data_IF_087415818165
#
_entry.id   IF_087415818165
#
_cell.length_a   1.000
_cell.length_b   1.000
_cell.length_c   1.000
_cell.angle_alpha   90.00
_cell.angle_beta   90.00
_cell.angle_gamma   90.00
#
_symmetry.space_group_name_H-M   'P 1'
#
loop_
_entity.id
_entity.type
_entity.pdbx_description
1 polymer ?
#
# COMPACT_ATOMS: atom_id res chain seq x y z
N UNK A 1 22.05 0.69 -1.67
CA UNK A 1 20.54 1.36 -1.54
C UNK A 1 19.90 -0.03 -1.78
N UNK A 2 18.98 -0.39 -1.41
CA UNK A 2 18.10 -1.45 -1.87
C UNK A 2 17.36 -1.30 -3.24
N UNK A 3 16.94 -2.05 -4.03
CA UNK A 3 16.78 -2.05 -5.10
C UNK A 3 15.14 -2.84 -5.44
N UNK A 4 14.27 -2.63 -6.19
CA UNK A 4 13.22 -3.66 -6.40
C UNK A 4 13.03 -4.78 -7.41
N UNK A 5 13.90 -5.08 -7.47
CA UNK A 5 14.88 -6.39 -8.16
C UNK A 5 15.13 -7.36 -7.00
N UNK A 6 15.43 -6.62 -5.57
CA UNK A 6 15.83 -7.02 -4.45
C UNK A 6 17.32 -7.28 -4.37
N UNK A 7 18.24 -6.56 -5.29
CA UNK A 7 19.51 -6.32 -5.12
C UNK A 7 20.20 -5.02 -4.08
N UNK A 8 20.80 -4.80 -4.17
CA UNK A 8 21.61 -3.96 -3.67
C UNK A 8 22.43 -3.24 -4.12
N UNK A 9 22.95 -1.63 -4.67
CA UNK A 9 23.67 -0.68 -5.46
C UNK A 9 24.59 -0.38 -4.90
N UNK A 10 25.62 -0.71 -5.12
CA UNK A 10 26.86 0.30 -4.75
C UNK A 10 26.93 1.39 -5.68
N UNK A 11 27.72 3.03 -4.93
CA UNK A 11 27.91 3.79 -5.80
C UNK A 11 29.37 4.40 -4.89
N UNK A 12 30.43 4.76 -5.54
CA UNK A 12 31.46 5.47 -5.20
C UNK A 12 31.90 6.90 -5.99
N UNK A 13 32.75 7.60 -5.65
CA UNK A 13 33.43 8.80 -6.77
C UNK A 13 34.68 7.76 -7.30
N UNK A 14 34.89 7.69 -8.72
CA UNK A 14 35.50 7.33 -9.20
C UNK A 14 37.08 8.03 -8.96
N UNK A 15 38.47 7.56 -9.00
CA UNK A 15 39.55 7.74 -9.19
C UNK A 15 40.15 7.97 -10.04
N UNK A 16 41.39 8.62 -10.68
CA UNK A 16 41.92 8.73 -12.04
C UNK A 16 43.19 7.45 -11.53
N UNK A 17 43.30 7.34 -13.32
CA UNK A 17 44.50 6.14 -13.65
C UNK A 17 43.48 4.70 -12.61
N UNK A 18 42.59 4.74 -12.56
CA UNK A 18 42.29 2.91 -11.88
C UNK A 18 42.13 2.11 -12.88
N UNK A 19 42.36 0.92 -13.03
CA UNK A 19 42.27 -0.31 -14.03
C UNK A 19 40.58 -0.80 -13.52
N UNK A 20 40.69 -1.17 -12.55
CA UNK A 20 39.65 -1.62 -12.10
C UNK A 20 39.27 -1.48 -10.34
N UNK A 21 38.06 -1.78 -10.02
CA UNK A 21 37.55 -1.70 -8.81
C UNK A 21 37.24 -3.11 -7.84
N UNK A 22 38.08 -3.86 -6.54
CA UNK A 22 37.91 -4.61 -6.01
C UNK A 22 36.32 -4.64 -4.91
N UNK A 23 35.43 -5.17 -5.36
CA UNK A 23 34.37 -5.32 -4.37
C UNK A 23 34.44 -6.49 -3.15
N UNK A 24 34.32 -5.86 -2.21
CA UNK A 24 34.32 -6.64 -0.79
C UNK A 24 33.08 -6.73 -0.01
N UNK A 25 32.52 -7.91 0.62
CA UNK A 25 31.16 -7.98 1.27
C UNK A 25 31.12 -8.72 2.96
N UNK A 26 30.53 -8.07 3.58
CA UNK A 26 30.28 -9.03 5.17
C UNK A 26 28.89 -9.15 5.31
N UNK A 27 28.49 -9.76 6.36
CA UNK A 27 27.51 -9.91 6.92
C UNK A 27 27.64 -8.83 8.41
N UNK A 28 28.88 -9.01 8.85
CA UNK A 28 29.65 -8.04 9.93
C UNK A 28 30.67 -7.46 9.61
N UNK A 29 30.78 -5.88 10.43
CA UNK A 29 31.95 -5.01 10.21
C UNK A 29 32.54 -5.35 11.15
N UNK A 30 33.45 -6.32 10.54
CA UNK A 30 35.31 -6.52 10.96
C UNK A 30 36.16 -6.25 9.87
N UNK A 31 37.13 -6.83 10.31
CA UNK A 31 38.23 -6.59 9.36
C UNK A 31 38.78 -7.68 8.08
N UNK A 32 37.65 -8.95 8.22
CA UNK A 32 37.58 -10.08 7.37
C UNK A 32 36.21 -9.80 5.88
N UNK A 33 36.62 -8.99 5.10
CA UNK A 33 35.98 -8.74 3.99
C UNK A 33 36.18 -9.77 2.90
N UNK A 34 35.89 -10.54 2.32
CA UNK A 34 35.84 -11.44 0.97
C UNK A 34 36.07 -10.75 -0.08
N UNK A 35 36.62 -10.54 -0.94
CA UNK A 35 36.15 -9.99 -2.23
C UNK A 35 35.21 -11.02 -2.44
N UNK A 36 34.46 -10.12 -3.54
CA UNK A 36 32.97 -10.68 -4.31
C UNK A 36 33.41 -11.12 -5.78
N UNK A 37 33.37 -9.43 -5.86
CA UNK A 37 33.83 -9.05 -7.51
C UNK A 37 35.31 -8.08 -7.82
N UNK A 38 34.76 -8.14 -8.87
CA UNK A 38 35.79 -6.83 -9.55
C UNK A 38 35.08 -5.54 -10.51
N UNK A 39 35.06 -5.01 -10.62
CA UNK A 39 35.03 -3.85 -12.02
C UNK A 39 35.40 -3.08 -12.78
N UNK A 40 35.65 -3.04 -13.27
CA UNK A 40 36.55 -1.91 -14.81
C UNK A 40 35.57 -0.98 -15.65
N UNK A 41 36.16 0.47 -15.50
CA UNK A 41 35.30 1.76 -16.06
C UNK A 41 33.97 1.66 -15.62
N UNK A 42 33.58 1.66 -14.16
CA UNK A 42 32.36 1.55 -13.52
C UNK A 42 32.65 2.25 -11.95
N UNK A 43 31.56 3.36 -11.57
CA UNK A 43 31.58 4.07 -10.13
C UNK A 43 30.32 2.88 -9.70
N UNK A 44 29.88 2.66 -10.19
CA UNK A 44 28.70 1.53 -9.26
C UNK A 44 28.95 -0.10 -9.28
N UNK A 45 28.26 -0.83 -8.45
CA UNK A 45 28.29 -1.98 -8.47
C UNK A 45 26.56 -2.81 -8.36
N UNK A 46 26.15 -3.70 -8.79
CA UNK A 46 24.74 -4.07 -8.06
C UNK A 46 25.32 -5.51 -7.49
N UNK A 47 25.02 -5.94 -6.48
CA UNK A 47 25.51 -6.95 -5.94
C UNK A 47 23.56 -7.87 -6.30
N UNK A 48 23.24 -8.69 -6.74
CA UNK A 48 22.25 -9.55 -6.79
C UNK A 48 21.95 -10.86 -5.72
N UNK A 49 22.80 -10.97 -5.34
CA UNK A 49 23.13 -12.33 -4.85
C UNK A 49 22.99 -11.90 -3.05
N UNK A 50 22.46 -11.13 -2.79
CA UNK A 50 21.96 -10.94 -1.34
C UNK A 50 20.49 -11.40 -1.06
N UNK A 51 20.42 -11.70 0.13
CA UNK A 51 19.58 -12.43 0.51
C UNK A 51 18.54 -11.29 1.47
N UNK A 52 17.47 -11.11 0.99
CA UNK A 52 16.50 -9.85 1.65
C UNK A 52 15.99 -9.97 3.15
N UNK A 53 16.28 -8.87 3.86
CA UNK A 53 16.57 -8.71 5.46
C UNK A 53 17.75 -8.83 5.93
N UNK A 54 18.61 -9.30 5.21
CA UNK A 54 20.07 -9.57 5.59
C UNK A 54 20.79 -7.83 5.87
N UNK A 55 21.49 -7.41 6.49
CA UNK A 55 22.53 -6.46 6.36
C UNK A 55 24.00 -6.68 6.05
N UNK A 56 24.13 -6.43 4.82
CA UNK A 56 25.79 -6.02 4.31
C UNK A 56 26.83 -5.23 4.67
N UNK A 57 27.47 -5.13 4.51
CA UNK A 57 28.90 -4.29 4.73
C UNK A 57 29.53 -4.68 3.53
N UNK A 58 29.92 -3.13 2.66
CA UNK A 58 30.99 -3.26 1.57
C UNK A 58 32.16 -2.30 1.98
N UNK A 59 33.00 -2.70 1.14
CA UNK A 59 34.65 -1.95 0.95
C UNK A 59 34.59 -2.26 -0.67
N UNK A 60 34.93 -0.90 -1.04
CA UNK A 60 35.48 -0.85 -2.16
C UNK A 60 36.89 -0.42 -2.97
N UNK A 61 38.26 -1.25 -3.50
CA UNK A 61 39.59 -1.11 -3.48
C UNK A 61 39.56 -0.51 -4.48
N UNK A 62 40.45 0.26 -4.98
CA UNK A 62 41.02 0.73 -6.30
C UNK A 62 42.17 -0.18 -6.99
N UNK A 63 42.56 -0.74 -8.05
CA UNK A 63 43.79 -1.25 -8.64
C UNK A 63 44.07 -0.03 -9.83
N UNK A 64 45.33 0.32 -9.58
CA UNK A 64 45.28 1.25 -10.56
C UNK A 64 46.41 0.78 -11.77
N UNK A 65 46.43 1.64 -13.25
CA UNK A 65 46.64 0.94 -14.22
C UNK A 65 48.46 0.19 -14.54
N UNK A 66 48.95 0.78 -13.06
CA UNK A 66 50.71 0.05 -12.59
C UNK A 66 50.37 -0.97 -11.85
N UNK A 67 49.22 -1.75 -11.68
CA UNK A 67 48.98 -2.83 -10.63
C UNK A 67 48.90 -3.01 -9.28
N UNK A 68 49.28 -1.81 -9.25
CA UNK A 68 49.08 -1.11 -7.57
C UNK A 68 47.94 -1.04 -7.04
N UNK A 69 47.78 -1.62 -5.52
CA UNK A 69 46.55 -1.87 -4.97
C UNK A 69 46.47 -0.39 -4.12
N UNK A 70 45.07 0.71 -4.38
CA UNK A 70 44.98 1.58 -3.37
C UNK A 70 44.58 1.21 -1.89
N UNK A 71 44.20 2.04 -1.12
CA UNK A 71 43.12 1.99 0.09
C UNK A 71 41.95 1.70 -0.05
N UNK A 72 41.27 0.51 0.98
CA UNK A 72 40.18 0.65 1.21
C UNK A 72 39.48 1.54 1.65
N UNK A 73 38.04 1.36 0.83
CA UNK A 73 37.05 2.58 1.29
C UNK A 73 36.63 2.69 2.57
N UNK A 74 35.78 3.38 3.18
CA UNK A 74 35.55 3.43 4.88
C UNK A 74 34.49 2.27 4.52
N UNK A 75 33.96 1.52 5.49
CA UNK A 75 32.46 -0.09 5.31
C UNK A 75 31.42 1.28 5.47
N UNK A 76 30.54 0.98 4.06
CA UNK A 76 29.47 0.98 4.01
C UNK A 76 28.22 -0.04 4.09
N UNK A 77 27.24 0.01 4.87
CA UNK A 77 25.84 -0.95 4.64
C UNK A 77 24.87 -0.84 4.36
N UNK A 78 24.36 -1.75 3.59
CA UNK A 78 22.88 -1.54 3.20
C UNK A 78 22.09 -3.07 3.60
N UNK A 79 21.28 -3.06 3.61
CA UNK A 79 19.69 -4.29 3.65
C UNK A 79 19.16 -4.47 2.74
N UNK A 80 18.92 -5.31 1.80
CA UNK A 80 18.54 -5.65 0.70
C UNK A 80 16.18 -5.69 1.20
N UNK A 81 15.32 -5.16 0.62
CA UNK A 81 14.20 -5.24 0.69
C UNK A 81 13.45 -6.07 0.61
N UNK A 82 12.69 -7.33 1.15
CA UNK A 82 12.00 -8.34 0.12
C UNK A 82 10.90 -7.90 -0.54
N UNK A 83 10.47 -8.25 -0.99
CA UNK A 83 9.07 -8.46 -1.99
C UNK A 83 7.59 -7.82 -0.72
N UNK A 84 6.95 -7.11 -0.82
CA UNK A 84 6.11 -6.89 0.00
C UNK A 84 4.74 -7.47 -0.69
N UNK A 85 3.96 -8.36 0.56
CA UNK A 85 3.19 -9.17 0.46
C UNK A 85 1.49 -8.67 0.58
N UNK A 86 0.75 -7.93 0.01
CA UNK A 86 -0.39 -7.46 0.15
C UNK A 86 -1.44 -8.98 0.19
N UNK A 87 -1.63 -8.74 1.58
CA UNK A 87 -2.75 -9.65 1.57
C UNK A 87 -4.22 -9.80 1.48
N UNK A 88 -4.84 -8.52 1.71
CA UNK A 88 -5.90 -8.40 1.93
C UNK A 88 -6.08 -6.88 1.26
N UNK A 89 -7.45 -6.73 0.77
CA UNK A 89 -7.76 -5.58 0.45
C UNK A 89 -9.41 -5.71 0.49
N UNK A 90 -10.25 -4.03 1.33
CA UNK A 90 -11.43 -4.75 1.71
C UNK A 90 -11.99 -2.92 1.16
N UNK A 91 -13.15 -3.27 0.34
CA UNK A 91 -14.01 -1.74 0.43
C UNK A 91 -14.67 -1.97 1.80
N UNK A 92 -14.87 -0.61 2.33
CA UNK A 92 -15.84 -0.34 3.29
C UNK A 92 -17.05 0.81 2.77
N UNK A 93 -17.83 1.02 3.88
CA UNK A 93 -18.68 2.17 3.54
C UNK A 93 -18.14 3.42 3.68
N UNK A 94 -18.48 4.51 3.00
CA UNK A 94 -18.12 5.70 3.07
C UNK A 94 -17.13 5.85 2.01
N UNK A 95 -16.52 5.12 1.04
CA UNK A 95 -15.63 5.24 0.10
C UNK A 95 -14.54 5.06 0.27
N UNK A 96 -14.35 4.08 1.73
CA UNK A 96 -13.29 3.46 2.18
C UNK A 96 -12.46 2.73 1.52
N UNK A 97 -11.11 2.12 0.82
CA UNK A 97 -10.68 0.62 0.65
C UNK A 97 -9.87 0.56 1.62
N UNK A 98 -9.54 -0.32 2.65
CA UNK A 98 -8.42 -1.11 3.52
C UNK A 98 -7.70 -1.80 3.02
N UNK A 99 -6.17 -1.71 2.54
CA UNK A 99 -5.27 -2.71 2.60
C UNK A 99 -4.61 -3.07 3.78
N UNK A 100 -4.47 -4.32 3.48
CA UNK A 100 -3.62 -5.00 4.21
C UNK A 100 -2.42 -5.81 3.75
N UNK A 101 -0.79 -5.83 4.45
CA UNK A 101 0.14 -6.49 4.08
C UNK A 101 0.85 -7.18 5.20
N UNK A 102 2.01 -7.99 4.33
CA UNK A 102 2.62 -8.58 5.59
C UNK A 102 3.71 -8.19 5.85
N UNK A 103 4.61 -7.85 6.94
CA UNK A 103 5.63 -7.04 7.38
C UNK A 103 7.14 -7.91 6.58
N UNK A 104 7.64 -6.67 6.19
CA UNK A 104 8.97 -6.96 5.28
C UNK A 104 9.74 -6.54 6.51
N UNK A 105 11.10 -7.50 6.76
CA UNK A 105 12.08 -7.37 7.47
C UNK A 105 13.10 -5.99 7.36
N UNK A 106 13.29 -5.19 8.18
CA UNK A 106 13.99 -4.32 7.76
C UNK A 106 13.21 -3.08 7.35
N UNK A 107 12.19 -3.10 6.57
CA UNK A 107 11.64 -1.75 6.50
C UNK A 107 11.25 -1.18 7.52
N UNK A 108 11.38 0.17 6.95
CA UNK A 108 10.54 1.83 7.95
C UNK A 108 9.87 2.07 7.55
N UNK A 109 9.35 1.64 6.54
CA UNK A 109 7.74 1.79 6.08
C UNK A 109 7.55 1.41 4.82
N UNK A 110 6.16 1.97 4.54
CA UNK A 110 5.98 1.73 2.87
C UNK A 110 5.54 2.53 2.10
N UNK A 111 5.07 2.71 0.85
CA UNK A 111 4.99 2.88 0.13
C UNK A 111 3.46 2.49 -0.78
N UNK A 112 2.21 3.02 -0.89
CA UNK A 112 1.19 2.87 -1.54
C UNK A 112 0.55 3.58 -2.59
N UNK A 113 0.23 2.84 -3.58
CA UNK A 113 0.23 2.99 -5.24
C UNK A 113 -1.03 2.88 -5.48
N UNK A 114 -1.78 3.73 -6.36
CA UNK A 114 -3.56 3.42 -6.52
C UNK A 114 -3.40 3.10 -8.32
N UNK A 115 -4.32 2.52 -9.11
CA UNK A 115 -4.34 2.68 -10.47
C UNK A 115 -6.11 2.76 -10.20
N UNK A 116 -6.58 3.85 -11.39
CA UNK A 116 -8.05 4.07 -11.32
C UNK A 116 -8.27 3.01 -12.15
N UNK A 117 -9.72 2.73 -12.12
CA UNK A 117 -9.91 1.85 -13.25
C UNK A 117 -9.72 2.31 -15.04
N UNK A 118 -10.03 3.67 -14.82
CA UNK A 118 -9.92 4.84 -15.87
C UNK A 118 -8.75 5.27 -16.64
N UNK A 119 -7.39 3.96 -15.39
CA UNK A 119 -5.77 4.50 -15.76
C UNK A 119 -4.89 3.66 -16.46
N UNK A 120 -3.77 3.65 -16.89
CA UNK A 120 -3.38 2.23 -16.61
C UNK A 120 -2.18 2.64 -16.23
N UNK A 121 -1.53 3.98 -15.18
CA UNK A 121 -0.34 3.90 -14.53
C UNK A 121 -1.03 3.53 -12.79
N UNK A 122 0.16 3.17 -12.16
CA UNK A 122 0.07 3.56 -10.56
C UNK A 122 0.32 4.80 -10.14
N UNK A 123 -0.29 5.73 -9.65
CA UNK A 123 0.19 6.66 -8.81
C UNK A 123 0.54 6.57 -7.08
N UNK A 124 1.69 7.10 -6.67
CA UNK A 124 1.66 6.92 -5.43
C UNK A 124 0.54 7.72 -4.39
N UNK A 125 -0.02 7.11 -3.50
CA UNK A 125 -1.21 7.67 -3.00
C UNK A 125 -0.98 8.10 -1.48
N UNK A 126 0.15 7.52 -0.71
CA UNK A 126 0.74 7.63 0.75
C UNK A 126 2.10 6.85 0.49
N UNK A 127 2.03 7.26 2.26
CA UNK A 127 3.37 6.99 2.74
C UNK A 127 3.04 6.10 4.05
N UNK A 128 3.37 5.24 4.51
CA UNK A 128 3.23 4.44 6.01
C UNK A 128 4.81 4.50 6.16
N UNK A 129 5.02 5.30 7.15
CA UNK A 129 6.21 5.89 8.09
C UNK A 129 6.59 4.62 9.37
N UNK A 130 6.37 3.69 8.90
CA UNK A 130 6.27 2.64 10.09
C UNK A 130 6.66 1.24 9.56
N UNK A 131 7.49 0.35 9.59
CA UNK A 131 7.60 -0.71 9.31
C UNK A 131 6.93 -1.55 10.11
N UNK A 132 6.27 -1.12 11.35
CA UNK A 132 5.50 -2.32 12.13
C UNK A 132 3.77 -2.17 11.56
N UNK A 133 3.32 -1.01 11.06
CA UNK A 133 2.06 -0.22 10.52
C UNK A 133 1.73 -1.14 9.12
N UNK A 134 0.54 -2.04 9.35
CA UNK A 134 0.48 -3.01 8.06
C UNK A 134 -0.67 -2.84 7.47
N UNK A 135 -1.22 -2.06 7.83
CA UNK A 135 -2.63 -0.84 7.00
C UNK A 135 -2.77 0.55 6.77
N UNK A 136 -3.53 0.27 5.59
CA UNK A 136 -3.65 1.92 5.12
C UNK A 136 -5.25 1.65 4.64
N UNK A 137 -5.78 2.85 4.65
CA UNK A 137 -7.44 2.88 4.21
C UNK A 137 -6.81 4.30 3.89
N UNK A 138 -7.01 4.02 2.20
CA UNK A 138 -7.80 5.00 1.51
C UNK A 138 -8.99 5.29 1.03
N UNK A 139 -9.38 6.87 0.96
CA UNK A 139 -10.47 6.90 0.56
C UNK A 139 -10.58 7.86 -0.45
N UNK A 140 -11.40 7.22 -1.81
CA UNK A 140 -11.38 7.49 -2.88
C UNK A 140 -12.36 8.22 -3.07
N UNK A 141 -12.83 8.72 -4.57
CA UNK A 141 -13.72 9.57 -5.23
C UNK A 141 -14.93 9.33 -5.64
N UNK A 142 -14.81 8.36 -5.47
CA UNK A 142 -15.88 7.39 -6.71
C UNK A 142 -16.56 6.23 -6.26
N UNK A 143 -17.62 6.00 -6.15
CA UNK A 143 -18.47 4.95 -6.03
C UNK A 143 -18.65 4.07 -7.12
N UNK A 144 -18.59 2.90 -7.42
CA UNK A 144 -19.34 1.80 -7.87
C UNK A 144 -17.71 1.89 -8.82
N UNK A 145 -16.49 2.04 -8.37
CA UNK A 145 -15.97 2.38 -9.28
C UNK A 145 -14.42 1.17 -8.91
N UNK A 146 -13.49 0.38 -9.36
CA UNK A 146 -12.95 -0.55 -9.32
C UNK A 146 -11.02 -0.05 -9.07
N UNK A 147 -10.91 -0.13 -8.24
CA UNK A 147 -9.35 0.86 -7.44
C UNK A 147 -8.23 -0.52 -7.28
N UNK A 148 -7.02 -0.61 -8.04
CA UNK A 148 -6.18 -1.61 -8.28
C UNK A 148 -5.31 -0.56 -6.84
N UNK A 149 -4.31 -1.58 -6.74
CA UNK A 149 -2.93 -1.08 -5.43
C UNK A 149 -1.99 -2.36 -5.25
N UNK A 150 -1.01 -1.50 -5.35
CA UNK A 150 0.19 -2.13 -4.73
C UNK A 150 0.91 -1.36 -3.61
N UNK A 151 1.93 -2.36 -3.03
CA UNK A 151 2.73 -1.84 -1.69
C UNK A 151 3.91 -2.27 -1.94
N UNK A 152 4.91 -1.18 -1.83
CA UNK A 152 6.52 -1.43 -1.67
C UNK A 152 6.78 -1.06 -0.62
N UNK A 153 8.09 -1.97 0.40
CA UNK A 153 8.38 -1.49 1.38
C UNK A 153 9.79 -0.55 0.60
N UNK A 154 10.05 0.57 1.99
CA UNK A 154 11.06 1.33 1.92
C UNK A 154 12.11 1.02 2.91
N UNK A 155 12.82 1.49 2.88
CA UNK A 155 14.23 1.92 4.17
C UNK A 155 15.21 3.07 3.37
N UNK A 156 15.94 3.81 4.29
CA UNK A 156 16.26 4.18 4.37
C UNK A 156 18.49 4.31 4.62
N UNK A 157 19.02 4.30 3.47
CA UNK A 157 20.83 3.59 4.04
C UNK A 157 21.61 4.73 3.62
N UNK A 158 22.31 5.47 4.67
CA UNK A 158 23.07 6.33 4.59
C UNK A 158 22.32 7.71 3.77
N UNK A 159 21.43 8.14 4.29
CA UNK A 159 20.63 9.34 3.68
C UNK A 159 19.61 8.73 1.95
N UNK A 160 19.54 7.85 1.82
CA UNK A 160 19.31 7.37 0.73
C UNK A 160 17.98 6.53 0.38
N UNK A 161 16.98 6.46 0.44
CA UNK A 161 15.35 5.68 0.02
C UNK A 161 16.52 4.51 -0.47
N UNK A 162 15.88 3.73 -0.45
CA UNK A 162 16.26 1.89 -0.94
C UNK A 162 14.34 1.78 -1.00
N UNK A 163 14.46 0.33 -1.81
CA UNK A 163 12.84 0.31 -2.06
C UNK A 163 13.11 -1.40 -2.01
N UNK A 164 11.78 -2.29 -1.60
CA UNK A 164 12.16 -3.38 -2.30
C UNK A 164 11.14 -4.04 -3.25
N UNK A 165 10.40 -5.13 -3.45
CA UNK A 165 9.88 -5.49 -4.70
C UNK A 165 8.49 -5.27 -4.49
N UNK A 166 7.60 -4.86 -5.27
CA UNK A 166 6.28 -3.94 -5.37
C UNK A 166 5.24 -5.63 -4.87
N UNK A 167 4.53 -5.58 -4.09
CA UNK A 167 3.74 -6.40 -3.90
C UNK A 167 3.05 -7.13 -5.07
N UNK A 168 1.93 -8.13 -5.08
CA UNK A 168 1.41 -8.50 -6.29
C UNK A 168 0.06 -7.38 -6.10
N UNK A 169 -0.71 -7.34 -7.27
CA UNK A 169 -2.31 -5.77 -7.21
C UNK A 169 -2.81 -6.97 -7.00
N UNK A 170 -4.06 -6.10 -6.26
CA UNK A 170 -5.51 -6.14 -5.65
C UNK A 170 -6.17 -4.99 -6.10
N UNK A 171 -7.41 -5.34 -6.30
CA UNK A 171 -8.73 -4.69 -7.03
C UNK A 171 -9.54 -4.93 -5.71
N UNK A 172 -9.77 -3.66 -5.44
CA UNK A 172 -11.69 -3.54 -4.65
C UNK A 172 -12.59 -2.80 -5.49
N UNK A 173 -13.90 -3.23 -5.91
CA UNK A 173 -14.73 -2.57 -6.16
C UNK A 173 -15.76 -1.50 -5.07
N UNK A 174 -15.44 -0.09 -5.08
CA UNK A 174 -16.70 0.37 -3.80
C UNK A 174 -17.51 0.44 -4.27
N UNK A 175 -18.64 0.37 -3.21
CA UNK A 175 -20.20 -0.26 -3.17
C UNK A 175 -21.11 1.08 -3.88
N UNK A 176 -21.92 0.93 -5.04
CA UNK A 176 -22.71 2.04 -5.74
C UNK A 176 -23.78 2.48 -4.24
N UNK A 177 -24.21 3.75 -4.85
CA UNK A 177 -24.87 4.39 -3.45
C UNK A 177 -26.41 3.65 -3.36
N UNK A 178 -26.54 3.24 -2.78
CA UNK A 178 -28.17 3.33 -2.61
C UNK A 178 -29.09 4.25 -3.08
N UNK A 179 -30.21 3.49 -4.05
CA UNK A 179 -31.07 4.31 -4.42
C UNK A 179 -32.55 3.65 -3.81
N UNK A 180 -33.37 4.51 -2.86
CA UNK A 180 -34.37 4.59 -2.85
C UNK A 180 -35.60 4.68 -3.44
N UNK A 181 -36.37 3.68 -4.14
CA UNK A 181 -37.22 3.59 -5.00
C UNK A 181 -38.70 3.94 -5.07
N UNK A 182 -38.89 3.72 -3.72
CA UNK A 182 -40.15 4.20 -3.38
C UNK A 182 -40.54 4.17 -1.85
N UNK A 183 -41.55 4.97 -1.27
CA UNK A 183 -42.14 4.97 0.07
C UNK A 183 -43.49 5.04 0.06
N UNK A 184 -43.87 3.42 0.56
CA UNK A 184 -45.72 3.67 0.46
C UNK A 184 -45.93 3.06 1.73
N UNK A 185 -47.14 4.12 2.57
CA UNK A 185 -47.95 3.90 3.33
C UNK A 185 -48.90 2.71 3.33
N UNK A 186 -48.59 1.62 4.30
CA UNK A 186 -50.13 0.52 4.25
C UNK A 186 -51.00 1.02 5.15
N UNK A 187 -50.70 1.73 6.16
CA UNK A 187 -51.49 1.94 7.37
C UNK A 187 -50.80 3.27 7.96
N UNK A 188 -51.94 4.27 8.41
CA UNK A 188 -51.66 5.30 9.23
C UNK A 188 -50.56 5.60 10.17
N UNK A 189 -49.68 4.26 10.64
CA UNK A 189 -48.46 4.28 11.47
C UNK A 189 -47.19 3.23 10.45
N UNK A 190 -47.68 2.97 9.43
CA UNK A 190 -46.25 1.91 8.62
C UNK A 190 -46.06 2.40 7.34
N UNK A 191 -44.80 2.92 7.16
CA UNK A 191 -44.29 3.41 5.93
C UNK A 191 -43.63 2.21 5.78
N UNK A 192 -43.21 1.32 4.45
CA UNK A 192 -42.67 0.88 3.84
C UNK A 192 -41.37 1.71 2.86
N UNK A 193 -39.95 1.09 2.82
CA UNK A 193 -38.98 2.06 2.11
C UNK A 193 -38.86 0.75 1.25
N UNK A 194 -38.52 0.80 0.02
CA UNK A 194 -38.04 0.37 -0.76
C UNK A 194 -36.51 0.91 -1.73
N UNK A 195 -35.71 -0.04 -1.97
CA UNK A 195 -34.24 0.40 -3.01
C UNK A 195 -33.74 -0.40 -3.37
N UNK A 196 -33.31 -0.32 -4.66
CA UNK A 196 -32.10 -0.68 -5.62
C UNK A 196 -31.31 -1.59 -4.64
N UNK A 197 -31.38 -3.08 -5.45
CA UNK A 197 -30.25 -3.63 -4.59
C UNK A 197 -28.57 -3.11 -5.50
N UNK A 198 -28.04 -3.39 -4.51
CA UNK A 198 -26.38 -2.50 -4.42
C UNK A 198 -25.96 -4.00 -4.49
N UNK A 199 -25.23 -4.04 -5.29
CA UNK A 199 -24.33 -5.43 -5.78
C UNK A 199 -22.73 -5.61 -4.48
N UNK A 200 -22.39 -6.78 -4.24
CA UNK A 200 -21.70 -6.62 -3.13
C UNK A 200 -21.51 -5.92 -1.47
N UNK A 201 -22.92 -5.62 -1.44
CA UNK A 201 -23.30 -5.28 -0.13
C UNK A 201 -23.75 -6.51 0.84
N UNK A 202 -23.17 -6.32 2.16
CA UNK A 202 -23.92 -7.26 2.97
C UNK A 202 -25.19 -7.05 3.36
N UNK A 203 -25.32 -5.80 3.68
CA UNK A 203 -27.05 -5.76 4.43
C UNK A 203 -26.88 -4.10 3.80
N UNK A 204 -28.25 -3.21 4.62
CA UNK A 204 -28.61 -1.87 4.53
C UNK A 204 -28.69 -1.48 5.91
N UNK A 205 -28.01 0.22 5.85
CA UNK A 205 -28.77 0.24 7.34
C UNK A 205 -29.15 1.63 6.60
N UNK A 206 -30.34 1.82 7.57
CA UNK A 206 -31.72 2.55 7.46
C UNK A 206 -31.78 3.58 8.53
N UNK A 207 -31.60 4.84 7.91
CA UNK A 207 -31.47 5.95 8.97
C UNK A 207 -32.87 6.94 8.57
N UNK A 208 -33.07 7.33 9.53
CA UNK A 208 -34.40 8.62 9.46
C UNK A 208 -34.40 9.51 10.28
N UNK A 209 -35.50 10.64 9.45
CA UNK A 209 -35.24 12.03 9.77
C UNK A 209 -36.63 12.78 9.98
N UNK A 210 -36.67 13.56 10.88
CA UNK A 210 -38.18 14.45 10.45
C UNK A 210 -37.93 15.46 9.54
N UNK A 211 -36.20 15.84 9.61
CA UNK A 211 -36.13 16.85 8.66
C UNK A 211 -35.31 16.31 7.57
N UNK A 212 -35.24 17.14 6.46
CA UNK A 212 -34.98 16.64 5.29
C UNK A 212 -33.61 16.62 5.00
N UNK A 213 -33.00 17.44 5.69
CA UNK A 213 -31.48 17.71 4.84
C UNK A 213 -30.18 17.50 6.41
N UNK A 214 -31.20 17.12 7.62
CA UNK A 214 -30.16 17.21 8.58
C UNK A 214 -30.87 15.80 9.94
N UNK A 215 -30.32 15.75 11.02
CA UNK A 215 -30.90 14.89 12.26
C UNK A 215 -31.07 13.44 11.09
N UNK A 216 -30.84 12.83 10.62
CA UNK A 216 -30.41 11.78 10.47
C UNK A 216 -29.78 10.43 11.33
N UNK A 217 -31.18 9.42 12.21
CA UNK A 217 -30.57 8.76 13.02
C UNK A 217 -30.51 7.38 12.49
N UNK A 218 -29.95 6.39 12.64
CA UNK A 218 -29.73 4.96 12.33
C UNK A 218 -31.26 4.59 12.99
N UNK A 219 -32.21 3.92 12.39
CA UNK A 219 -33.10 3.28 12.96
C UNK A 219 -33.24 1.60 12.85
N UNK A 220 -32.00 1.18 12.14
CA UNK A 220 -32.64 -0.36 12.13
C UNK A 220 -31.28 -0.77 10.93
N UNK A 221 -30.90 -2.46 11.22
CA UNK A 221 -29.72 -2.86 9.97
C UNK A 221 -30.32 -4.09 9.56
N UNK A 222 -30.57 -3.77 8.20
CA UNK A 222 -30.94 -5.28 7.58
C UNK A 222 -29.89 -6.10 6.93
N UNK A 223 -29.82 -7.36 7.03
CA UNK A 223 -28.33 -8.14 6.22
C UNK A 223 -28.83 -8.82 4.72
N UNK A 224 -27.94 -8.71 4.12
CA UNK A 224 -27.97 -9.10 3.06
C UNK A 224 -28.19 -8.45 1.67
N UNK A 225 -27.32 -9.07 0.91
CA UNK A 225 -27.52 -8.13 -0.57
C UNK A 225 -28.97 -7.84 -0.82
N UNK A 226 -29.84 -8.99 -1.04
CA UNK A 226 -31.48 -9.30 -1.78
C UNK A 226 -32.18 -8.72 -0.76
N UNK A 227 -31.91 -8.08 0.15
CA UNK A 227 -32.71 -6.99 1.09
C UNK A 227 -32.78 -6.12 0.58
N UNK A 228 -34.27 -5.69 0.21
CA UNK A 228 -34.52 -4.14 -0.81
C UNK A 228 -35.87 -3.33 -0.15
N UNK A 229 -36.22 -4.02 0.99
CA UNK A 229 -37.31 -3.05 1.62
C UNK A 229 -36.90 -3.42 3.12
N UNK A 230 -37.56 -2.36 3.96
CA UNK A 230 -37.87 -2.45 5.38
C UNK A 230 -39.44 -1.82 5.33
N UNK A 231 -39.44 -1.96 6.61
CA UNK A 231 -41.15 -1.57 7.45
C UNK A 231 -40.55 -1.06 8.37
N UNK A 232 -40.99 0.49 8.30
CA UNK A 232 -40.84 1.20 9.70
C UNK A 232 -42.04 1.11 10.31
N UNK A 233 -43.05 0.51 11.65
CA UNK A 233 -43.63 0.88 12.18
C UNK A 233 -43.72 2.09 12.96
N UNK A 234 -42.38 2.79 13.21
CA UNK A 234 -42.22 3.86 14.50
C UNK A 234 -42.74 4.94 13.96
N UNK A 235 -43.45 5.29 13.29
CA UNK A 235 -43.69 6.23 12.18
C UNK A 235 -45.09 6.85 13.32
N UNK A 236 -45.28 7.83 13.24
CA UNK A 236 -46.60 8.83 13.91
C UNK A 236 -47.66 9.04 12.67
N UNK A 237 -48.85 9.12 12.67
CA UNK A 237 -49.69 9.80 11.88
C UNK A 237 -49.03 11.05 11.51
N UNK A 238 -49.98 11.93 10.62
CA UNK A 238 -49.74 13.22 10.17
C UNK A 238 -48.05 13.86 10.42
N UNK A 239 -46.90 12.86 10.49
CA UNK A 239 -45.51 13.41 10.24
C UNK A 239 -45.04 12.83 8.92
N UNK A 240 -44.53 14.02 8.74
CA UNK A 240 -43.62 14.12 7.64
C UNK A 240 -42.32 13.25 8.01
N UNK A 241 -41.94 12.05 7.32
CA UNK A 241 -40.55 11.15 7.64
C UNK A 241 -40.02 11.31 6.48
N UNK A 242 -37.93 11.40 6.62
CA UNK A 242 -37.35 11.51 5.72
C UNK A 242 -36.08 10.07 5.75
N UNK A 243 -35.86 9.60 4.51
CA UNK A 243 -35.14 8.12 5.16
C UNK A 243 -33.84 8.47 4.16
N UNK A 244 -32.73 7.17 4.57
CA UNK A 244 -31.78 6.80 4.17
C UNK A 244 -31.31 5.75 3.84
N UNK A 245 -30.46 5.24 3.07
CA UNK A 245 -30.50 3.72 2.83
C UNK A 245 -28.93 3.87 3.07
#
# INVERSE_FOLDING_TARGET
QSRADGSLRLKWTGLDNVDYYEIYRNTVNDTNYPKIDEVSDATSYIDDTVKAGTKYYYLVRPVFNDGTAGEYSKPISGVALGKTNLTKIKAKSGKKITLTWKKVSKAEGYLIYRQDSSDSKFYQIGTVKSGSTLTYTDTVKSNNKTYTYKVQAYNTNNGRQGVGAYSSTKSAKTLAKAKITGITSSDEEVLKISWKKVSGAKGYIISRSTKKDSGYSEIDTVSGEKTTSYTDDTVKAGKTYYYKV
#
